data_IF_816097597692
#
_entry.id   IF_816097597692
#
_cell.length_a   1.000
_cell.length_b   1.000
_cell.length_c   1.000
_cell.angle_alpha   90.00
_cell.angle_beta   90.00
_cell.angle_gamma   90.00
#
_symmetry.space_group_name_H-M   'P 1'
#
loop_
_entity.id
_entity.type
_entity.pdbx_description
1 polymer ?
#
# COMPACT_ATOMS: atom_id res chain seq x y z
N UNK A 1 -22.20 -6.45 -8.35
CA UNK A 1 -20.62 -6.22 -7.73
C UNK A 1 -20.60 -7.59 -6.94
N UNK A 2 -19.59 -8.19 -6.67
CA UNK A 2 -18.74 -9.29 -5.71
C UNK A 2 -19.12 -8.59 -4.31
N UNK A 3 -19.38 -9.52 -3.21
CA UNK A 3 -19.36 -9.22 -1.76
C UNK A 3 -18.22 -8.67 -1.12
N UNK A 4 -18.19 -7.89 -0.26
CA UNK A 4 -16.66 -7.41 0.60
C UNK A 4 -15.62 -9.06 0.57
N UNK A 5 -16.54 -10.15 0.96
CA UNK A 5 -16.12 -11.26 1.47
C UNK A 5 -15.53 -12.15 0.34
N UNK A 6 -16.14 -12.20 -0.93
CA UNK A 6 -15.57 -12.39 -2.24
C UNK A 6 -14.71 -11.70 -2.77
N UNK A 7 -14.45 -10.37 -2.28
CA UNK A 7 -13.72 -9.71 -3.05
C UNK A 7 -12.19 -10.13 -2.18
N UNK A 8 -12.22 -10.34 -0.77
CA UNK A 8 -11.30 -10.58 0.08
C UNK A 8 -10.57 -12.07 -0.25
N UNK A 9 -11.40 -12.86 -0.90
CA UNK A 9 -11.02 -14.41 -1.14
C UNK A 9 -10.26 -14.14 -2.18
N UNK A 10 -10.87 -13.51 -2.76
CA UNK A 10 -9.94 -13.12 -4.16
C UNK A 10 -8.10 -12.65 -4.24
N UNK A 11 -8.69 -11.39 -3.28
CA UNK A 11 -7.15 -11.02 -2.85
C UNK A 11 -6.11 -12.06 -1.97
N UNK A 12 -6.45 -12.47 -1.23
CA UNK A 12 -5.87 -13.55 -0.73
C UNK A 12 -5.62 -14.40 -1.68
N UNK A 13 -5.92 -15.16 -2.64
CA UNK A 13 -5.32 -16.25 -3.66
C UNK A 13 -4.98 -15.48 -4.58
N UNK A 14 -4.50 -14.37 -4.81
CA UNK A 14 -3.77 -13.55 -5.70
C UNK A 14 -2.24 -13.19 -4.83
N UNK A 15 -2.01 -13.86 -3.48
CA UNK A 15 -1.18 -13.64 -2.87
C UNK A 15 -0.52 -15.07 -3.06
N UNK A 16 -1.43 -16.00 -2.89
CA UNK A 16 -0.89 -17.29 -2.81
C UNK A 16 -0.31 -18.14 -3.66
N UNK A 17 -0.61 -17.20 -5.12
CA UNK A 17 -0.34 -17.89 -6.54
C UNK A 17 1.36 -17.42 -6.97
N UNK A 18 1.77 -16.96 -5.88
CA UNK A 18 3.14 -16.46 -6.28
C UNK A 18 3.20 -15.97 -7.63
N UNK A 19 2.64 -15.44 -8.29
CA UNK A 19 2.56 -14.81 -10.13
C UNK A 19 2.68 -13.26 -9.47
N UNK A 20 4.04 -12.74 -9.17
CA UNK A 20 4.38 -11.09 -9.26
C UNK A 20 2.81 -10.67 -9.69
N UNK A 21 1.73 -10.11 -9.11
CA UNK A 21 1.14 -9.38 -9.73
C UNK A 21 1.12 -7.57 -9.60
N UNK A 22 0.37 -6.97 -10.19
CA UNK A 22 0.77 -5.41 -10.07
C UNK A 22 -0.53 -5.21 -9.47
N UNK A 23 -0.37 -4.44 -8.51
CA UNK A 23 -1.42 -3.36 -7.68
C UNK A 23 -1.31 -2.38 -7.61
N UNK A 24 -1.77 -1.16 -8.68
CA UNK A 24 -1.86 0.12 -9.04
C UNK A 24 -2.35 1.10 -8.01
N UNK A 25 -1.83 1.80 -7.73
CA UNK A 25 -2.40 2.75 -6.77
C UNK A 25 -3.86 3.78 -7.27
N UNK A 26 -4.76 3.93 -7.44
CA UNK A 26 -5.47 5.24 -7.38
C UNK A 26 -5.44 5.98 -5.94
N UNK A 27 -6.03 7.20 -6.38
CA UNK A 27 -6.20 7.99 -5.22
C UNK A 27 -7.84 9.01 -5.41
N UNK A 28 -8.76 8.52 -6.81
CA UNK A 28 -9.84 8.67 -6.84
C UNK A 28 -10.63 8.19 -7.89
N UNK A 29 -12.25 7.69 -7.52
CA UNK A 29 -13.25 6.93 -8.17
C UNK A 29 -12.41 6.96 -10.03
N UNK A 30 -12.53 7.86 -10.24
CA UNK A 30 -12.18 8.28 -11.75
C UNK A 30 -10.98 7.07 -12.28
N UNK A 31 -9.40 7.24 -11.43
CA UNK A 31 -8.98 6.41 -11.55
C UNK A 31 -8.62 5.14 -11.56
N UNK A 32 -9.50 4.43 -9.89
CA UNK A 32 -10.02 3.46 -9.62
C UNK A 32 -10.60 2.51 -10.91
N UNK A 33 -11.21 2.85 -11.26
CA UNK A 33 -12.22 2.97 -12.50
C UNK A 33 -11.56 2.22 -13.75
N UNK A 34 -10.69 3.18 -13.83
CA UNK A 34 -10.08 3.45 -15.33
C UNK A 34 -8.77 2.17 -14.73
N UNK A 35 -8.15 1.67 -13.76
CA UNK A 35 -7.43 0.83 -13.65
C UNK A 35 -8.08 -0.61 -13.57
N UNK A 36 -9.85 -0.63 -13.16
CA UNK A 36 -10.13 -2.19 -12.74
C UNK A 36 -10.26 -2.18 -14.59
N UNK A 37 -10.65 -1.32 -15.44
CA UNK A 37 -11.24 -1.27 -17.03
C UNK A 37 -9.70 -1.28 -17.58
N UNK A 38 -8.57 -1.46 -17.50
CA UNK A 38 -6.80 -1.66 -18.11
C UNK A 38 -7.14 -3.25 -17.38
N UNK A 39 -8.23 -3.96 -16.67
CA UNK A 39 -7.66 -5.78 -16.33
C UNK A 39 -7.10 -5.74 -15.36
N UNK A 40 -6.59 -4.83 -13.99
CA UNK A 40 -5.90 -5.54 -13.05
C UNK A 40 -7.13 -5.75 -11.86
N UNK A 41 -6.17 -7.21 -11.37
CA UNK A 41 -6.95 -7.91 -10.27
C UNK A 41 -7.38 -7.21 -9.16
N UNK A 42 -6.67 -6.14 -8.71
CA UNK A 42 -6.55 -6.01 -7.03
C UNK A 42 -5.88 -4.48 -7.39
N UNK A 43 -6.11 -3.23 -6.35
CA UNK A 43 -5.87 -2.30 -5.92
C UNK A 43 -5.15 -1.50 -4.98
N UNK A 44 -4.16 -1.19 -4.53
CA UNK A 44 -4.05 -0.31 -3.35
C UNK A 44 -4.22 1.02 -3.39
N UNK A 45 -4.89 2.03 -2.43
CA UNK A 45 -4.26 3.26 -2.76
C UNK A 45 -2.89 3.75 -2.40
N UNK A 46 -3.33 5.08 -2.41
CA UNK A 46 -1.52 5.91 -2.34
C UNK A 46 -2.41 7.15 -1.49
N UNK A 47 -1.81 7.22 -0.12
CA UNK A 47 -1.83 8.60 0.57
C UNK A 47 -1.61 9.94 0.36
N UNK A 48 -0.48 10.02 -0.81
CA UNK A 48 0.07 11.20 -1.31
C UNK A 48 -0.40 11.27 -2.65
N UNK A 49 -1.38 10.53 -3.53
CA UNK A 49 -1.82 10.93 -3.75
C UNK A 49 -3.21 11.40 -4.10
N UNK A 50 -3.94 10.78 -3.18
CA UNK A 50 -5.60 11.43 -2.47
C UNK A 50 -5.09 12.56 -1.83
N UNK A 51 -3.92 13.09 -0.59
CA UNK A 51 -3.55 14.13 -0.51
C UNK A 51 -3.66 15.01 -1.36
N UNK A 52 -2.80 14.94 -2.98
CA UNK A 52 -2.65 16.14 -3.76
C UNK A 52 -3.86 15.77 -4.68
N UNK A 53 -4.71 14.99 -4.48
CA UNK A 53 -5.72 15.31 -5.20
C UNK A 53 -7.37 16.35 -4.52
N UNK A 54 -6.93 16.29 -3.26
CA UNK A 54 -7.20 17.59 -2.51
C UNK A 54 -6.72 18.77 -2.01
N UNK A 55 -5.45 19.01 -3.16
CA UNK A 55 -4.41 19.89 -2.62
C UNK A 55 -3.45 20.04 -1.51
N UNK A 56 -3.46 19.14 -0.94
CA UNK A 56 -2.80 18.92 0.07
C UNK A 56 -1.20 18.50 0.39
N UNK A 57 -0.62 18.04 1.07
CA UNK A 57 0.79 17.46 1.24
C UNK A 57 0.22 16.06 1.66
N UNK A 58 1.26 14.71 1.63
CA UNK A 58 1.16 13.42 2.06
C UNK A 58 1.32 13.77 3.92
N UNK A 59 0.15 12.76 4.28
CA UNK A 59 0.10 13.22 5.87
C UNK A 59 -0.53 13.86 6.54
N UNK A 60 -1.52 14.55 5.50
CA UNK A 60 -2.01 15.64 6.39
C UNK A 60 -3.66 15.34 5.84
N UNK A 61 -3.71 14.27 5.85
CA UNK A 61 -5.44 13.53 5.91
C UNK A 61 -5.78 12.89 7.05
N UNK A 62 -7.25 13.65 7.23
CA UNK A 62 -7.59 12.54 8.86
C UNK A 62 -8.22 11.52 8.07
N UNK A 63 -8.23 10.58 9.44
CA UNK A 63 -8.89 9.36 9.44
C UNK A 63 -10.37 9.20 8.86
N UNK A 64 -10.91 10.19 9.43
CA UNK A 64 -12.37 10.35 8.44
C UNK A 64 -12.37 10.65 6.72
N UNK A 65 -11.56 11.75 6.64
CA UNK A 65 -11.10 11.51 4.92
C UNK A 65 -10.87 10.31 4.48
N UNK A 66 -9.78 9.44 5.14
CA UNK A 66 -9.13 8.13 4.65
C UNK A 66 -10.71 7.07 4.66
N UNK A 67 -11.34 7.23 5.30
CA UNK A 67 -12.06 6.61 5.40
C UNK A 67 -13.17 6.82 4.30
N UNK A 68 -13.84 7.95 4.49
CA UNK A 68 -14.56 8.46 3.23
C UNK A 68 -14.11 8.14 1.85
N UNK A 69 -12.67 8.53 1.51
CA UNK A 69 -12.69 7.87 0.22
C UNK A 69 -12.39 5.73 0.40
N UNK A 70 -11.88 5.40 1.07
CA UNK A 70 -12.22 4.27 1.08
C UNK A 70 -13.46 3.68 0.69
N UNK A 71 -14.40 4.18 1.06
CA UNK A 71 -15.74 4.03 0.79
C UNK A 71 -16.14 4.45 -0.54
N UNK A 72 -15.74 5.52 -0.86
CA UNK A 72 -15.78 5.74 -2.09
C UNK A 72 -15.73 4.70 -3.42
N UNK A 73 -14.50 4.34 -3.37
CA UNK A 73 -13.56 3.73 -4.32
C UNK A 73 -13.88 1.73 -3.95
N UNK A 74 -14.31 1.44 -3.13
CA UNK A 74 -15.09 -0.08 -2.47
C UNK A 74 -16.44 0.15 -3.28
N UNK A 75 -17.25 1.36 -3.34
CA UNK A 75 -18.44 1.23 -4.20
C UNK A 75 -18.66 1.66 -5.68
N UNK A 76 -17.14 2.41 -6.43
CA UNK A 76 -17.32 2.58 -7.58
C UNK A 76 -16.29 1.10 -8.57
N UNK A 77 -15.65 0.35 -7.93
CA UNK A 77 -15.15 -0.51 -8.33
C UNK A 77 -15.69 -2.30 -7.77
N UNK A 78 -15.78 -3.15 -8.53
CA UNK A 78 -16.27 -4.80 -8.38
C UNK A 78 -14.32 -5.10 -8.02
N UNK A 79 -13.07 -4.90 -8.19
CA UNK A 79 -12.08 -6.09 -7.86
C UNK A 79 -11.69 -5.44 -6.13
N UNK A 80 -10.85 -6.37 -5.28
CA UNK A 80 -10.45 -5.56 -4.17
C UNK A 80 -9.62 -4.98 -4.34
N UNK A 81 -9.82 -4.14 -3.13
CA UNK A 81 -8.63 -2.62 -2.72
C UNK A 81 -8.31 -2.58 -1.74
N UNK A 82 -7.11 -2.90 -1.42
CA UNK A 82 -6.15 -2.36 -0.02
C UNK A 82 -5.69 -1.33 0.19
N UNK A 83 -5.37 -0.95 1.75
CA UNK A 83 -5.50 0.54 1.24
C UNK A 83 -3.71 0.36 1.94
N UNK A 84 -3.65 2.22 1.60
CA UNK A 84 -2.15 3.26 2.20
C UNK A 84 -2.92 3.93 3.17
N UNK A 85 -2.42 3.02 4.64
CA UNK A 85 -3.15 3.09 5.66
C UNK A 85 -2.13 4.14 6.53
N UNK A 86 -1.35 4.16 6.51
CA UNK A 86 -0.03 5.39 6.92
C UNK A 86 0.25 4.56 7.97
N UNK A 87 0.40 5.40 9.22
CA UNK A 87 0.58 4.74 10.35
C UNK A 87 -0.74 3.94 11.14
N UNK A 88 -1.50 4.03 10.24
CA UNK A 88 -2.71 3.51 10.57
C UNK A 88 -3.15 4.25 11.73
N UNK A 89 -3.21 6.48 11.16
CA UNK A 89 -3.93 7.51 11.74
C UNK A 89 -3.78 7.36 13.31
N UNK A 90 -2.36 6.28 14.40
CA UNK A 90 -2.71 6.88 15.63
C UNK A 90 -1.31 6.17 16.38
N UNK A 91 -0.85 6.97 17.15
CA UNK A 91 0.69 6.47 17.95
C UNK A 91 0.33 5.11 18.69
N UNK A 92 -0.93 4.86 19.54
CA UNK A 92 -1.01 4.10 20.26
C UNK A 92 -1.50 2.51 19.38
N UNK A 93 -1.19 1.79 20.11
CA UNK A 93 -1.14 0.35 19.73
C UNK A 93 -2.81 -0.09 19.45
N UNK A 94 -3.50 0.19 20.65
CA UNK A 94 -5.11 -0.43 20.36
C UNK A 94 -5.65 0.93 19.38
N UNK A 95 -5.45 1.74 19.63
CA UNK A 95 -6.23 3.07 18.77
C UNK A 95 -6.14 2.74 17.40
N UNK A 96 -4.50 1.83 16.67
CA UNK A 96 -4.00 1.29 15.67
C UNK A 96 -5.53 0.16 15.45
N UNK A 97 -5.27 -0.74 16.44
CA UNK A 97 -6.04 -2.19 16.06
C UNK A 97 -7.81 -1.38 15.76
N UNK A 98 -8.18 -0.40 16.26
CA UNK A 98 -9.30 0.18 16.47
C UNK A 98 -9.94 0.72 14.71
N UNK A 99 -8.57 1.59 14.28
CA UNK A 99 -8.71 1.75 12.91
C UNK A 99 -8.41 1.02 12.22
N UNK A 100 -8.13 -0.29 12.31
CA UNK A 100 -8.28 -1.62 11.17
C UNK A 100 -9.66 -2.02 11.24
N UNK A 101 -10.46 -1.73 12.43
CA UNK A 101 -11.46 -2.07 12.32
C UNK A 101 -12.56 -1.40 11.67
N UNK A 102 -12.16 -0.20 11.66
CA UNK A 102 -13.31 0.44 11.12
C UNK A 102 -12.99 1.01 9.49
N UNK A 103 -11.46 0.75 9.23
CA UNK A 103 -11.17 0.54 7.89
C UNK A 103 -11.89 -0.90 6.88
N UNK A 104 -12.24 -1.64 7.59
CA UNK A 104 -12.80 -3.15 7.39
C UNK A 104 -14.40 -2.64 6.96
N UNK A 105 -15.00 -1.36 7.54
CA UNK A 105 -16.59 -1.04 7.58
C UNK A 105 -16.60 -0.75 6.28
N UNK A 106 -15.35 0.19 5.55
CA UNK A 106 -15.52 0.76 4.35
C UNK A 106 -15.85 -0.17 2.69
N UNK A 107 -15.47 -1.44 3.16
CA UNK A 107 -16.00 -2.41 2.09
C UNK A 107 -14.48 -2.99 1.46
N UNK A 108 -13.21 -2.22 1.78
CA UNK A 108 -11.50 -2.98 1.75
C UNK A 108 -11.46 -3.88 2.07
N UNK A 109 -10.54 -4.69 1.49
CA UNK A 109 -9.87 -6.19 2.20
C UNK A 109 -8.73 -6.56 2.87
N UNK A 110 -8.18 -5.24 2.70
CA UNK A 110 -6.56 -5.20 3.32
C UNK A 110 -6.19 -3.00 3.82
N UNK A 111 -5.44 -3.68 4.39
CA UNK A 111 -4.63 -1.98 4.82
C UNK A 111 -3.19 -2.22 5.28
N UNK A 112 -2.38 -1.25 4.93
CA UNK A 112 -1.06 -1.35 5.33
C UNK A 112 -0.74 -0.30 7.29
N UNK A 113 0.17 -1.01 7.77
CA UNK A 113 0.21 0.12 9.00
C UNK A 113 2.19 -0.40 8.59
N UNK A 114 2.63 1.37 8.56
CA UNK A 114 3.74 1.81 8.57
C UNK A 114 4.77 2.02 9.84
N UNK A 115 6.16 1.81 10.21
CA UNK A 115 7.03 1.99 11.71
C UNK A 115 7.02 3.43 11.19
N UNK A 116 6.34 4.47 10.45
CA UNK A 116 6.92 5.94 10.57
C UNK A 116 5.60 7.34 11.37
N UNK A 117 5.57 7.71 11.77
CA UNK A 117 4.97 8.27 12.60
C UNK A 117 4.62 10.04 12.06
N UNK A 118 5.03 9.81 11.00
CA UNK A 118 4.82 11.20 10.14
C UNK A 118 6.05 11.98 10.16
N UNK A 119 6.83 11.96 11.31
CA UNK A 119 7.67 12.81 11.73
C UNK A 119 9.24 12.26 12.33
N UNK A 120 9.19 11.17 13.06
CA UNK A 120 10.05 10.16 13.08
C UNK A 120 10.07 8.89 12.82
N UNK A 121 10.91 7.76 13.02
CA UNK A 121 10.52 6.03 13.12
C UNK A 121 10.11 5.94 14.34
N UNK A 122 9.14 5.22 14.54
CA UNK A 122 8.83 4.29 15.90
C UNK A 122 10.12 3.44 16.53
N UNK A 123 10.05 3.49 17.50
CA UNK A 123 11.24 2.32 18.18
C UNK A 123 10.82 1.14 18.03
N UNK A 124 11.84 0.26 17.55
CA UNK A 124 11.29 -0.93 17.15
C UNK A 124 9.79 -2.19 17.88
N UNK A 125 10.47 -1.98 19.50
CA UNK A 125 8.99 -2.52 20.23
C UNK A 125 7.52 -2.21 19.93
N UNK A 126 7.57 -0.62 19.76
CA UNK A 126 6.80 -0.27 19.78
C UNK A 126 6.30 -0.12 18.71
N UNK A 127 6.61 -0.22 17.71
CA UNK A 127 6.61 -0.43 16.21
C UNK A 127 5.70 -2.27 15.72
N UNK A 128 6.24 -3.03 16.59
CA UNK A 128 6.10 -4.36 16.80
C UNK A 128 4.69 -4.20 17.11
N UNK A 129 4.04 -3.60 18.64
CA UNK A 129 2.81 -3.72 19.08
C UNK A 129 2.31 -3.16 18.65
N UNK A 130 2.19 -1.94 17.81
CA UNK A 130 1.41 -0.97 16.67
C UNK A 130 0.79 -3.04 15.39
N UNK A 131 1.63 -2.92 14.74
CA UNK A 131 1.76 -4.56 13.91
C UNK A 131 1.11 -5.15 14.50
N UNK A 132 0.94 -5.76 16.07
CA UNK A 132 0.82 -6.88 16.57
C UNK A 132 -1.16 -6.28 16.99
N UNK A 133 -1.45 -5.34 17.15
CA UNK A 133 -2.62 -4.81 17.87
C UNK A 133 -3.00 -4.90 15.90
N UNK A 134 -2.64 -4.57 15.38
CA UNK A 134 -3.39 -4.44 13.96
C UNK A 134 -3.76 -5.94 13.36
N UNK A 135 -2.67 -6.56 13.54
CA UNK A 135 -3.01 -8.09 13.08
C UNK A 135 -4.10 -8.90 14.30
N UNK A 136 -4.29 -8.48 15.26
CA UNK A 136 -4.70 -9.03 16.03
C UNK A 136 -6.67 -8.74 16.07
N UNK A 137 -6.81 -6.99 15.22
CA UNK A 137 -7.96 -6.99 14.73
C UNK A 137 -8.43 -7.45 13.44
N UNK A 138 -7.24 -7.64 12.68
CA UNK A 138 -7.56 -8.09 11.44
C UNK A 138 -8.39 -9.38 11.38
N UNK A 139 -7.34 -10.48 12.64
CA UNK A 139 -7.81 -11.56 12.76
C UNK A 139 -9.39 -11.97 13.54
N UNK A 140 -9.76 -10.87 13.97
CA UNK A 140 -11.23 -10.98 14.49
C UNK A 140 -12.70 -10.39 13.50
N UNK A 141 -11.98 -9.84 12.19
CA UNK A 141 -12.94 -9.71 11.18
C UNK A 141 -13.45 -10.94 10.53
N UNK A 142 -14.48 -10.43 9.82
CA UNK A 142 -15.94 -11.55 9.88
C UNK A 142 -14.98 -11.88 7.68
N UNK A 143 -13.91 -11.88 7.78
CA UNK A 143 -13.60 -11.83 6.07
C UNK A 143 -11.94 -11.81 6.59
N UNK A 144 -11.44 -12.26 5.35
CA UNK A 144 -9.82 -12.61 5.41
C UNK A 144 -9.17 -10.89 4.86
N UNK A 145 -9.12 -10.31 5.75
CA UNK A 145 -8.66 -9.16 6.08
C UNK A 145 -7.00 -9.12 5.79
N UNK A 146 -6.40 -8.61 4.70
CA UNK A 146 -4.95 -8.88 4.46
C UNK A 146 -3.96 -7.69 5.71
N UNK A 147 -3.69 -7.78 6.63
CA UNK A 147 -2.15 -6.39 6.54
C UNK A 147 -1.00 -6.45 6.12
N UNK A 148 -0.85 -5.29 6.08
CA UNK A 148 0.71 -5.25 5.44
C UNK A 148 1.33 -4.41 6.30
N UNK A 149 1.83 -4.64 7.14
CA UNK A 149 3.54 -4.46 7.37
C UNK A 149 4.39 -3.59 6.41
N UNK A 150 4.91 -2.22 7.23
CA UNK A 150 5.76 -1.14 6.52
C UNK A 150 6.71 -0.66 6.77
N UNK A 151 8.34 -1.08 6.45
CA UNK A 151 9.00 -0.56 7.32
C UNK A 151 10.12 0.06 6.39
N UNK A 152 9.82 1.50 7.03
CA UNK A 152 9.93 2.78 6.48
C UNK A 152 11.36 3.21 6.24
N UNK A 153 12.23 2.78 6.84
CA UNK A 153 14.16 3.10 7.40
C UNK A 153 14.17 3.35 6.01
N UNK A 154 14.42 2.44 4.44
CA UNK A 154 15.55 2.42 3.95
C UNK A 154 14.61 4.18 3.20
N UNK A 155 13.16 4.23 2.75
CA UNK A 155 12.58 4.96 1.85
C UNK A 155 13.15 6.99 2.79
N UNK A 156 12.73 6.96 3.93
CA UNK A 156 13.08 8.43 5.29
C UNK A 156 14.94 8.12 5.21
N UNK A 157 15.97 6.81 5.06
CA UNK A 157 16.67 7.03 5.04
C UNK A 157 17.32 7.39 6.71
N UNK A 158 16.76 6.31 7.55
CA UNK A 158 16.71 6.25 8.73
C UNK A 158 17.32 4.95 9.40
N UNK A 159 17.62 4.34 8.22
CA UNK A 159 17.93 2.97 8.71
C UNK A 159 18.61 2.36 7.35
N UNK A 160 19.38 0.95 7.81
CA UNK A 160 19.73 0.36 6.68
C UNK A 160 19.25 -1.22 6.19
N UNK A 161 19.91 -1.81 5.24
CA UNK A 161 18.77 -3.28 4.95
C UNK A 161 18.74 -4.27 5.89
N UNK A 162 20.10 -4.25 7.33
CA UNK A 162 19.58 -5.11 8.44
C UNK A 162 18.54 -4.64 8.86
N UNK A 163 18.52 -3.61 9.65
CA UNK A 163 16.99 -3.15 10.47
C UNK A 163 16.14 -3.13 9.68
N UNK A 164 15.62 -3.15 8.51
CA UNK A 164 14.73 -3.47 7.71
C UNK A 164 14.61 -5.35 7.77
N UNK A 165 15.31 -6.07 7.60
CA UNK A 165 15.04 -7.61 7.72
C UNK A 165 14.71 -7.46 8.90
N UNK A 166 15.29 -7.03 10.05
CA UNK A 166 15.25 -7.20 11.58
C UNK A 166 13.21 -6.67 11.76
N UNK A 167 12.88 -5.66 11.52
CA UNK A 167 11.57 -5.06 11.53
C UNK A 167 10.85 -6.11 10.50
N UNK A 168 10.85 -6.59 9.79
CA UNK A 168 9.91 -7.06 8.70
C UNK A 168 9.71 -8.83 9.10
N UNK A 169 10.87 -9.64 9.67
CA UNK A 169 10.89 -10.70 10.32
C UNK A 169 10.39 -10.46 11.60
N UNK A 170 10.08 -8.75 12.71
CA UNK A 170 9.49 -9.25 13.59
C UNK A 170 8.01 -8.60 13.63
N UNK A 171 7.57 -8.24 12.33
CA UNK A 171 6.29 -7.33 11.41
C UNK A 171 5.52 -9.32 11.47
N UNK A 172 6.39 -10.02 10.68
CA UNK A 172 5.79 -11.18 10.49
C UNK A 172 5.52 -12.16 11.40
N UNK A 173 6.41 -12.00 12.41
CA UNK A 173 6.17 -12.82 13.54
C UNK A 173 4.86 -12.54 14.66
N UNK A 174 4.40 -10.67 14.35
CA UNK A 174 3.56 -10.35 14.97
C UNK A 174 1.94 -10.20 14.21
N UNK A 175 2.16 -11.25 13.03
CA UNK A 175 0.73 -11.89 12.47
C UNK A 175 0.91 -10.77 11.14
N UNK A 176 1.52 -10.34 10.55
CA UNK A 176 1.38 -9.71 9.42
C UNK A 176 0.92 -10.61 8.11
N UNK A 177 0.40 -10.35 7.52
CA UNK A 177 0.10 -11.30 5.99
C UNK A 177 1.06 -10.65 5.17
N UNK A 178 1.66 -9.72 4.44
CA UNK A 178 2.15 -8.65 3.67
C UNK A 178 3.11 -7.80 3.95
N UNK A 179 4.52 -8.15 3.85
CA UNK A 179 5.82 -7.15 4.16
C UNK A 179 6.10 -6.51 3.03
N UNK A 180 6.30 -5.05 3.17
CA UNK A 180 6.95 -4.45 2.60
C UNK A 180 7.74 -3.01 3.10
N UNK A 181 9.00 -3.17 2.51
CA UNK A 181 10.48 -2.25 2.51
C UNK A 181 10.34 -1.23 1.22
N UNK A 182 9.31 -0.11 1.42
CA UNK A 182 9.76 1.07 0.36
C UNK A 182 11.14 1.27 0.61
N UNK A 183 11.65 1.54 -0.95
CA UNK A 183 12.64 2.07 -0.97
C UNK A 183 14.59 0.95 -1.65
N UNK A 184 14.00 -0.03 -1.43
CA UNK A 184 14.73 -1.30 -1.73
C UNK A 184 15.08 -0.94 -3.17
N UNK A 185 16.39 -0.58 -3.41
CA UNK A 185 16.83 0.22 -4.94
C UNK A 185 17.26 -0.94 -6.21
N UNK A 186 18.01 -1.98 -5.87
CA UNK A 186 18.64 -3.00 -6.64
C UNK A 186 17.75 -4.27 -6.28
N UNK A 187 17.72 -5.84 -6.92
CA UNK A 187 17.43 -6.81 -7.07
C UNK A 187 18.03 -7.47 -6.11
N UNK A 188 19.33 -7.13 -5.85
CA UNK A 188 20.36 -7.72 -4.58
C UNK A 188 19.35 -7.36 -3.39
N UNK A 189 19.10 -6.43 -3.38
CA UNK A 189 18.45 -6.06 -1.77
C UNK A 189 16.69 -6.43 -1.69
N UNK A 190 16.24 -6.94 -2.54
CA UNK A 190 15.01 -7.61 -3.12
C UNK A 190 15.30 -9.00 -2.93
N UNK A 191 15.88 -9.80 -3.02
CA UNK A 191 16.37 -11.16 -3.33
C UNK A 191 16.69 -11.22 -1.42
N UNK A 192 18.16 -10.59 -0.77
CA UNK A 192 17.90 -10.69 0.55
C UNK A 192 17.19 -10.52 0.84
N UNK A 193 15.89 -9.84 1.04
CA UNK A 193 14.89 -9.47 2.14
C UNK A 193 13.84 -10.90 1.93
N UNK A 194 13.80 -11.19 0.55
CA UNK A 194 12.86 -12.38 -0.01
C UNK A 194 13.78 -13.48 1.13
N UNK A 195 15.30 -13.70 1.02
CA UNK A 195 15.74 -15.03 1.82
C UNK A 195 15.19 -14.88 3.60
N UNK A 196 15.05 -13.54 3.65
CA UNK A 196 15.39 -13.75 5.64
C UNK A 196 13.52 -13.70 6.20
N UNK A 197 12.36 -13.53 5.06
CA UNK A 197 11.31 -13.49 5.64
C UNK A 197 10.39 -14.50 4.86
N UNK A 198 9.02 -15.36 5.42
CA UNK A 198 8.20 -16.36 4.66
C UNK A 198 7.15 -15.55 3.76
N UNK A 199 6.87 -14.64 4.48
CA UNK A 199 5.46 -14.22 3.81
C UNK A 199 5.54 -13.07 2.83
N UNK A 200 4.60 -13.19 1.93
CA UNK A 200 4.55 -12.39 0.66
C UNK A 200 5.08 -10.85 1.05
N UNK A 201 6.02 -10.49 0.23
CA UNK A 201 6.98 -9.44 0.01
C UNK A 201 6.10 -8.13 -1.36
N UNK A 202 5.83 -6.81 -0.50
CA UNK A 202 5.28 -6.18 -1.87
C UNK A 202 6.69 -5.36 -2.28
N UNK A 203 7.35 -5.14 -3.35
CA UNK A 203 7.79 -4.28 -3.93
C UNK A 203 7.25 -2.95 -4.79
N UNK A 204 7.60 -1.87 -4.23
CA UNK A 204 7.94 -0.46 -4.88
C UNK A 204 8.79 -0.48 -6.39
N UNK A 205 7.76 -0.79 -7.29
CA UNK A 205 8.74 -0.48 -8.90
C UNK A 205 9.37 0.39 -9.10
N UNK A 206 8.68 1.89 -9.04
CA UNK A 206 9.65 3.00 -9.18
C UNK A 206 10.77 3.23 -8.67
N UNK A 207 11.13 2.90 -7.49
CA UNK A 207 12.73 2.23 -7.29
C UNK A 207 13.62 1.67 -8.16
N UNK A 208 13.08 0.59 -8.98
CA UNK A 208 13.33 -0.53 -9.84
C UNK A 208 13.41 -0.38 -11.18
N UNK A 209 13.65 0.93 -11.87
CA UNK A 209 13.03 1.22 -12.83
C UNK A 209 13.57 0.23 -14.06
N UNK A 210 13.07 -0.14 -15.34
CA UNK A 210 13.46 -1.10 -16.61
C UNK A 210 13.08 -2.79 -15.87
N UNK A 211 12.71 -2.76 -14.46
CA UNK A 211 12.86 -4.35 -13.93
C UNK A 211 11.81 -4.71 -14.61
N UNK A 212 11.60 -5.84 -15.36
CA UNK A 212 9.86 -6.35 -15.99
C UNK A 212 9.48 -7.50 -14.70
N UNK A 213 7.68 -7.62 -14.76
CA UNK A 213 7.47 -8.40 -13.84
C UNK A 213 7.88 -9.54 -13.72
N UNK A 214 8.38 -10.34 -14.46
CA UNK A 214 8.79 -11.55 -15.19
C UNK A 214 9.77 -11.68 -14.48
N UNK A 215 11.13 -11.09 -14.05
CA UNK A 215 12.26 -10.85 -13.25
C UNK A 215 11.84 -11.02 -11.39
N UNK A 216 10.84 -9.87 -11.46
CA UNK A 216 10.51 -10.03 -10.08
C UNK A 216 9.42 -11.45 -9.35
N UNK A 217 8.63 -12.19 -10.73
CA UNK A 217 8.06 -13.46 -10.12
C UNK A 217 9.58 -14.73 -10.18
N UNK A 218 10.41 -14.56 -10.96
CA UNK A 218 12.03 -15.46 -10.77
C UNK A 218 12.24 -15.33 -9.44
N UNK A 219 12.26 -13.56 -8.70
CA UNK A 219 12.89 -13.77 -7.30
C UNK A 219 11.67 -14.45 -6.50
N UNK A 220 10.85 -14.92 -6.82
CA UNK A 220 9.63 -15.22 -5.61
C UNK A 220 8.89 -13.30 -4.92
N UNK A 221 8.96 -12.42 -5.70
CA UNK A 221 8.06 -11.61 -5.47
C UNK A 221 6.63 -11.34 -5.76
N UNK A 222 6.09 -11.39 -4.43
CA UNK A 222 4.95 -11.32 -4.56
C UNK A 222 3.66 -10.26 -5.55
N UNK A 223 3.96 -9.08 -4.72
CA UNK A 223 3.33 -8.02 -5.83
C UNK A 223 3.66 -7.04 -5.50
N UNK A 224 3.44 -6.27 -6.88
CA UNK A 224 4.04 -4.46 -7.28
C UNK A 224 3.35 -3.60 -7.04
N UNK A 225 3.64 -2.86 -6.35
CA UNK A 225 3.25 -1.50 -6.41
C UNK A 225 3.66 -0.05 -7.19
N UNK A 226 3.11 1.31 -7.21
CA UNK A 226 3.67 1.94 -7.98
C UNK A 226 3.64 3.14 -6.85
N UNK A 227 2.94 3.14 -6.11
CA UNK A 227 2.28 4.34 -5.02
C UNK A 227 1.88 5.42 -5.52
N UNK A 228 2.54 6.76 -5.30
CA UNK A 228 2.14 8.53 -6.36
C UNK A 228 2.29 8.39 -7.71
N UNK A 229 3.13 7.19 -8.20
CA UNK A 229 4.10 7.15 -9.92
C UNK A 229 2.87 7.61 -10.48
N UNK A 230 1.69 6.77 -10.74
CA UNK A 230 0.59 7.26 -11.59
C UNK A 230 0.01 8.37 -11.60
N UNK A 231 -0.43 8.97 -10.14
CA UNK A 231 -0.92 10.41 -9.90
C UNK A 231 -0.31 11.22 -10.10
N UNK A 232 1.73 11.49 -10.06
CA UNK A 232 2.68 12.03 -10.91
C UNK A 232 2.58 12.40 -12.21
N UNK A 233 2.56 11.33 -12.84
CA UNK A 233 2.46 10.72 -14.48
C UNK A 233 1.17 11.86 -14.29
N UNK A 234 -0.15 11.81 -13.88
CA UNK A 234 -1.32 12.63 -14.85
C UNK A 234 -0.78 14.08 -14.15
N UNK A 235 -0.69 14.08 -13.22
CA UNK A 235 -0.58 15.49 -12.80
C UNK A 235 0.32 16.37 -14.05
N UNK A 236 2.06 15.55 -14.21
CA UNK A 236 2.67 16.25 -14.89
C UNK A 236 1.61 16.43 -16.18
N UNK A 237 0.96 15.15 -16.86
CA UNK A 237 0.63 15.77 -18.41
C UNK A 237 -0.49 16.93 -18.69
N UNK A 238 -0.81 16.97 -17.47
CA UNK A 238 -2.29 18.29 -17.12
C UNK A 238 -1.31 19.46 -17.15
N UNK A 239 -0.20 19.30 -16.41
CA UNK A 239 0.64 20.81 -16.57
C UNK A 239 0.88 20.95 -17.51
N UNK A 240 1.53 19.88 -18.88
CA UNK A 240 1.82 20.32 -20.00
C UNK A 240 1.02 20.53 -21.02
N UNK A 241 -0.12 20.14 -20.77
CA UNK A 241 -1.17 20.69 -21.22
C UNK A 241 -2.04 22.03 -21.15
N UNK A 242 -1.61 22.36 -20.06
CA UNK A 242 -1.79 23.77 -19.59
C UNK A 242 -1.39 24.44 -19.90
N UNK A 243 0.20 24.35 -20.27
CA UNK A 243 1.05 25.45 -20.69
C UNK A 243 1.51 25.46 -22.22
N UNK A 244 0.63 24.28 -23.01
CA UNK A 244 0.71 24.16 -23.86
C UNK A 244 -1.00 25.25 -24.49
N UNK A 245 -1.71 25.33 -23.73
CA UNK A 245 -2.77 25.84 -24.04
C UNK A 245 -2.63 27.07 -24.08
N UNK A 246 -1.53 27.47 -22.77
CA UNK A 246 -1.31 29.35 -22.44
C UNK A 246 -0.61 29.89 -23.19
N UNK A 247 0.36 28.82 -24.31
CA UNK A 247 1.82 29.36 -24.97
C UNK A 247 1.31 29.62 -26.43
N UNK A 248 -0.03 28.50 -26.82
CA UNK A 248 -0.09 28.25 -28.07
C UNK A 248 -1.48 29.12 -28.41
N UNK A 249 -2.18 28.57 -27.05
CA UNK A 249 -4.05 28.87 -27.52
C UNK A 249 -4.27 27.48 -27.97
N UNK A 250 -3.94 26.67 -28.38
CA UNK A 250 -4.30 25.39 -29.05
C UNK A 250 -4.84 24.17 -27.89
N UNK A 251 -5.23 23.20 -28.32
CA UNK A 251 -5.53 22.33 -27.39
C UNK A 251 -4.68 20.81 -28.39
#
# INVERSE_FOLDING_TARGET
>A
MPTQSEKAEIFKSLHEARDAFFIPNPWDGGSAVTLEKAGFKALATTSAGFARSLGREDGEISLDEKLAHCQLLSSVTSIPITVDFENGFADDPGEVGANIARLSETGVVGGSVEDWSRTVMYDFTHAVERVAAAAEASARLPIPFMLTARAEGLLRKTGDLDDIINRLKAFEAAGADVLYAPGLANLEGVATVLGEVSKPVNVLTPFLPGISREAFAELGVARLSVGAALAGHVTKALGEAAENLLTTGIF
#
